data_IF_729118889585
#
_entry.id   IF_729118889585
#
_cell.length_a   1.000
_cell.length_b   1.000
_cell.length_c   1.000
_cell.angle_alpha   90.00
_cell.angle_beta   90.00
_cell.angle_gamma   90.00
#
_symmetry.space_group_name_H-M   'P 1'
#
loop_
_entity.id
_entity.type
_entity.pdbx_description
1 polymer ?
#
# COMPACT_ATOMS: atom_id res chain seq x y z
N UNK A 1 -10.84 4.83 6.71
CA UNK A 1 -10.12 5.40 7.66
C UNK A 1 -10.84 7.07 7.88
N UNK A 2 -11.21 6.95 9.48
CA UNK A 2 -11.71 8.74 9.61
C UNK A 2 -10.43 9.40 10.24
N UNK A 3 -11.01 10.66 9.54
CA UNK A 3 -9.56 11.79 10.11
C UNK A 3 -9.59 11.90 11.41
N UNK A 4 -10.46 11.51 12.54
CA UNK A 4 -10.15 11.42 13.70
C UNK A 4 -9.43 10.70 13.85
N UNK A 5 -9.17 9.23 13.43
CA UNK A 5 -8.23 8.09 14.18
C UNK A 5 -7.30 8.31 13.38
N UNK A 6 -6.45 9.43 12.53
CA UNK A 6 -5.16 9.92 11.89
C UNK A 6 -4.73 10.62 12.66
N UNK A 7 -5.82 11.55 13.14
CA UNK A 7 -5.87 12.53 14.27
C UNK A 7 -5.04 12.10 15.52
N UNK A 8 -5.87 11.14 16.19
CA UNK A 8 -5.24 10.55 17.34
C UNK A 8 -4.01 10.40 17.34
N UNK A 9 -3.74 8.90 16.03
CA UNK A 9 -2.20 8.34 15.74
C UNK A 9 -1.38 9.56 16.09
N UNK A 10 -1.42 10.56 15.05
CA UNK A 10 -0.67 11.81 15.72
C UNK A 10 -0.15 12.15 17.09
N UNK A 11 -1.45 12.54 17.72
CA UNK A 11 -1.12 12.64 19.24
C UNK A 11 -0.63 11.67 20.05
N UNK A 12 -0.92 10.30 19.70
CA UNK A 12 0.26 9.47 20.37
C UNK A 12 1.03 9.47 20.21
N UNK A 13 1.64 9.58 18.33
CA UNK A 13 2.93 9.92 18.24
C UNK A 13 3.80 11.21 18.52
N UNK A 14 2.91 12.28 18.69
CA UNK A 14 3.57 13.37 19.58
C UNK A 14 3.59 12.78 21.20
N UNK A 15 3.20 12.75 22.00
CA UNK A 15 3.27 12.19 22.98
C UNK A 15 4.02 11.21 23.65
N UNK A 16 4.68 10.08 22.44
CA UNK A 16 5.59 9.32 22.78
C UNK A 16 7.00 9.42 22.24
N UNK A 17 6.91 10.65 21.47
CA UNK A 17 8.21 11.61 21.61
C UNK A 17 8.59 12.35 22.70
N UNK A 18 7.80 13.27 23.42
CA UNK A 18 7.89 14.14 24.30
C UNK A 18 7.95 13.65 25.72
N UNK A 19 6.78 12.48 26.21
CA UNK A 19 7.03 12.17 27.96
C UNK A 19 6.84 10.23 27.39
N UNK A 20 6.60 9.69 26.46
CA UNK A 20 6.67 8.22 26.24
C UNK A 20 4.98 7.63 25.99
N UNK A 21 4.84 6.87 26.19
CA UNK A 21 3.55 6.16 26.24
C UNK A 21 3.29 5.40 27.46
N UNK A 22 1.87 5.19 27.64
CA UNK A 22 1.44 4.48 28.48
C UNK A 22 1.13 2.62 27.99
N UNK A 23 1.30 1.66 28.74
CA UNK A 23 1.36 0.35 28.03
C UNK A 23 -0.35 0.10 27.16
N UNK A 24 -1.35 0.80 28.01
CA UNK A 24 -2.63 1.03 27.12
C UNK A 24 -2.32 1.90 25.98
N UNK A 25 -1.89 2.98 25.82
CA UNK A 25 -2.02 3.77 24.67
C UNK A 25 -1.01 3.36 23.62
N UNK A 26 0.22 2.30 24.15
CA UNK A 26 0.75 1.51 22.96
C UNK A 26 -0.20 0.41 22.20
N UNK A 27 -0.52 -0.11 23.10
CA UNK A 27 -2.00 -0.83 22.34
C UNK A 27 -2.98 -0.44 21.45
N UNK A 28 -3.31 1.27 21.74
CA UNK A 28 -4.16 1.88 21.33
C UNK A 28 -3.44 2.04 19.97
N UNK A 29 -2.08 3.09 20.02
CA UNK A 29 -1.24 2.85 18.97
C UNK A 29 -0.93 2.24 18.11
N UNK A 30 -0.84 0.95 18.29
CA UNK A 30 -0.40 -0.05 17.72
C UNK A 30 -1.50 -0.83 16.61
N UNK A 31 -2.93 -0.54 17.34
CA UNK A 31 -4.30 -1.13 16.64
C UNK A 31 -4.83 0.04 15.59
N UNK A 32 -4.32 1.45 15.89
CA UNK A 32 -4.71 2.18 14.83
C UNK A 32 -3.60 2.23 13.34
N UNK A 33 -2.70 1.89 14.08
CA UNK A 33 -1.37 2.26 12.87
C UNK A 33 -1.54 0.87 12.20
N UNK A 34 -2.08 -0.36 12.51
CA UNK A 34 -2.74 -1.77 12.09
C UNK A 34 -3.90 -1.31 11.02
N UNK A 35 -4.87 -0.42 11.53
CA UNK A 35 -5.98 -0.22 10.27
C UNK A 35 -5.84 0.46 9.44
N UNK A 36 -4.78 1.57 9.66
CA UNK A 36 -4.13 2.54 8.68
C UNK A 36 -2.95 2.11 7.97
N UNK A 37 -2.40 1.13 8.13
CA UNK A 37 -1.28 0.49 7.03
C UNK A 37 -2.31 -0.89 6.38
N UNK A 38 -3.40 -1.41 6.72
CA UNK A 38 -3.72 -2.24 6.24
C UNK A 38 -4.81 -1.55 4.85
N UNK A 39 -5.15 -0.21 5.29
CA UNK A 39 -6.18 0.31 4.15
C UNK A 39 -5.22 1.40 3.21
N UNK A 40 -3.69 1.49 3.48
CA UNK A 40 -3.04 2.35 2.58
C UNK A 40 -2.30 0.92 1.65
N UNK A 41 -2.21 -0.41 2.35
CA UNK A 41 -1.72 -1.30 1.76
C UNK A 41 -2.72 -1.69 0.60
N UNK A 42 -3.84 -1.74 0.62
CA UNK A 42 -4.80 -1.16 -0.47
C UNK A 42 -4.86 -0.53 -1.59
N UNK A 43 -5.01 0.79 -1.05
CA UNK A 43 -4.37 1.83 -1.82
C UNK A 43 -3.11 1.42 -2.69
N UNK A 44 -2.12 1.42 -2.35
CA UNK A 44 -0.83 1.51 -2.81
C UNK A 44 -0.79 0.22 -3.59
N UNK A 45 -1.46 -1.07 -3.16
CA UNK A 45 -1.35 -2.47 -4.23
C UNK A 45 -2.62 -1.58 -5.45
N UNK A 46 -3.52 -1.49 -5.33
CA UNK A 46 -4.52 -0.49 -6.81
C UNK A 46 -3.46 0.01 -7.57
N UNK A 47 -2.74 1.22 -6.65
CA UNK A 47 -1.90 1.77 -7.96
C UNK A 47 -0.67 1.53 -8.73
N UNK A 48 -0.02 0.73 -7.66
CA UNK A 48 0.88 0.00 -8.68
C UNK A 48 0.44 -1.22 -9.75
N UNK A 49 -0.59 -1.79 -9.48
CA UNK A 49 -1.33 -2.80 -10.19
C UNK A 49 -1.72 -1.85 -11.78
N UNK A 50 -1.94 -0.80 -11.25
CA UNK A 50 -2.10 0.42 -12.55
C UNK A 50 -0.93 0.73 -13.38
N UNK A 51 0.35 0.77 -12.90
CA UNK A 51 1.76 0.78 -12.95
C UNK A 51 2.35 0.09 -14.51
N UNK A 52 2.67 0.54 -15.51
CA UNK A 52 3.90 -0.11 -16.35
C UNK A 52 5.17 0.53 -16.12
N UNK A 53 6.35 -0.45 -15.88
CA UNK A 53 7.60 0.23 -15.90
C UNK A 53 8.38 -0.24 -16.87
N UNK A 54 8.77 0.57 -17.25
CA UNK A 54 9.88 0.65 -18.45
C UNK A 54 10.99 1.13 -18.54
N UNK A 55 11.77 0.51 -19.34
CA UNK A 55 13.46 0.88 -18.81
C UNK A 55 13.93 2.48 -19.93
N UNK A 56 15.23 2.93 -19.62
CA UNK A 56 15.67 3.68 -20.77
C UNK A 56 15.69 3.26 -22.26
N UNK A 57 15.45 2.45 -22.31
CA UNK A 57 15.60 1.60 -23.77
C UNK A 57 13.96 1.52 -24.22
N UNK A 58 12.91 1.54 -23.27
CA UNK A 58 11.82 1.29 -23.48
C UNK A 58 11.18 0.02 -23.40
N UNK A 59 12.16 -0.69 -22.97
CA UNK A 59 11.70 -1.85 -22.76
C UNK A 59 10.40 -2.41 -21.24
N UNK A 60 9.46 -3.25 -21.73
CA UNK A 60 8.98 -3.40 -20.53
C UNK A 60 9.25 -4.36 -19.43
N UNK A 61 9.83 -3.57 -18.38
CA UNK A 61 10.22 -4.72 -17.26
C UNK A 61 10.03 -4.64 -16.32
N UNK A 62 8.39 -4.49 -16.33
CA UNK A 62 7.58 -4.68 -15.32
C UNK A 62 7.39 -6.11 -14.60
N UNK A 63 7.64 -6.54 -13.67
CA UNK A 63 8.00 -7.73 -13.07
C UNK A 63 6.64 -8.50 -12.83
N UNK A 64 7.01 -9.86 -13.23
CA UNK A 64 6.54 -10.75 -13.55
C UNK A 64 4.82 -11.30 -12.55
N UNK A 65 5.16 -10.34 -11.46
CA UNK A 65 4.21 -10.71 -10.38
C UNK A 65 3.29 -9.99 -10.79
N UNK A 66 3.72 -8.35 -11.25
CA UNK A 66 2.91 -7.49 -11.33
C UNK A 66 2.19 -7.76 -12.38
N UNK A 67 2.85 -8.59 -13.50
CA UNK A 67 2.07 -9.08 -14.81
C UNK A 67 1.23 -10.10 -14.93
N UNK A 68 1.38 -10.96 -13.95
CA UNK A 68 0.11 -11.90 -13.66
C UNK A 68 -1.09 -11.06 -12.61
N UNK A 69 -0.80 -9.93 -11.92
CA UNK A 69 -2.24 -9.73 -11.58
C UNK A 69 -2.56 -8.47 -12.73
N UNK A 70 -1.64 -7.77 -13.43
CA UNK A 70 -2.87 -7.50 -14.64
C UNK A 70 -3.19 -8.16 -15.50
N UNK A 71 -3.19 -9.45 -15.67
CA UNK A 71 -3.88 -10.35 -16.97
C UNK A 71 -5.27 -10.88 -16.17
N UNK A 72 -5.28 -10.95 -14.92
CA UNK A 72 -6.05 -11.72 -14.16
C UNK A 72 -7.00 -10.21 -13.85
N UNK A 73 -6.57 -8.87 -14.13
CA UNK A 73 -7.34 -7.62 -13.91
C UNK A 73 -7.72 -7.40 -15.30
N UNK A 74 -7.13 -7.78 -16.50
CA UNK A 74 -7.18 -7.72 -17.77
C UNK A 74 -6.80 -5.78 -18.16
N UNK A 75 -5.69 -5.85 -17.56
CA UNK A 75 -5.07 -4.55 -17.45
C UNK A 75 -4.14 -4.27 -18.66
N UNK A 76 -3.75 -3.03 -19.25
CA UNK A 76 -2.26 -2.60 -20.10
C UNK A 76 -2.34 -4.21 -21.37
N UNK A 77 -3.36 -4.81 -21.77
CA UNK A 77 -3.81 -5.49 -23.16
C UNK A 77 -3.07 -6.67 -22.69
N UNK A 78 -2.98 -6.99 -21.54
CA UNK A 78 -2.07 -8.19 -21.64
C UNK A 78 -3.11 -9.57 -21.29
N UNK A 79 -3.43 -10.29 -21.60
CA UNK A 79 -4.41 -11.74 -21.82
C UNK A 79 -3.95 -12.88 -20.94
N UNK A 80 -4.29 -13.45 -20.29
CA UNK A 80 -4.39 -14.52 -19.20
C UNK A 80 -4.01 -15.71 -20.62
N UNK A 81 -4.45 -15.86 -21.94
CA UNK A 81 -4.48 -16.64 -22.68
C UNK A 81 -2.97 -16.45 -23.73
N UNK A 82 -2.59 -15.03 -23.62
CA UNK A 82 -1.19 -15.09 -24.06
C UNK A 82 -0.22 -14.62 -23.12
N UNK A 83 0.80 -15.59 -22.70
CA UNK A 83 1.52 -15.25 -21.97
C UNK A 83 2.94 -14.37 -22.15
N UNK A 84 2.75 -13.89 -23.25
CA UNK A 84 3.86 -13.23 -24.08
C UNK A 84 3.22 -11.62 -24.44
N UNK A 85 2.19 -11.52 -24.35
CA UNK A 85 1.59 -10.21 -24.01
C UNK A 85 1.63 -8.91 -23.22
#
# INVERSE_FOLDING_TARGET
>A
MDQKKIDRINELAKKKKAEGLTPEEKVEQAKLREEYIEGYRRSVRHHIEGIKIVDEEGNDVTPEKLRQVQREKGLHGRSLDDPNS
#
